data_IF_468656061361
#
_entry.id   IF_468656061361
#
_cell.length_a   1.000
_cell.length_b   1.000
_cell.length_c   1.000
_cell.angle_alpha   90.00
_cell.angle_beta   90.00
_cell.angle_gamma   90.00
#
_symmetry.space_group_name_H-M   'P 1'
#
loop_
_entity.id
_entity.type
_entity.pdbx_description
1 polymer ?
#
# COMPACT_ATOMS: atom_id res chain seq x y z
N UNK A 1 33.09 63.23 -23.89
CA UNK A 1 33.48 63.22 -22.72
C UNK A 1 31.93 63.26 -22.34
N UNK A 2 31.75 61.82 -22.27
CA UNK A 2 31.14 60.70 -21.07
C UNK A 2 31.35 60.95 -20.12
N UNK A 3 29.71 60.39 -19.40
CA UNK A 3 29.40 59.94 -18.17
C UNK A 3 27.97 59.96 -18.01
N UNK A 4 26.74 59.03 -18.05
CA UNK A 4 27.42 57.57 -17.55
C UNK A 4 26.16 56.35 -17.43
N UNK A 5 25.80 55.36 -18.10
CA UNK A 5 24.71 54.46 -18.19
C UNK A 5 24.50 53.84 -17.12
N UNK A 6 23.63 54.48 -16.03
CA UNK A 6 23.39 53.57 -14.62
C UNK A 6 23.28 52.68 -15.20
N UNK A 7 24.16 51.21 -14.90
CA UNK A 7 23.80 49.61 -14.47
C UNK A 7 22.95 49.39 -13.19
N UNK A 8 21.53 49.33 -13.69
CA UNK A 8 21.12 48.80 -12.77
C UNK A 8 21.51 47.24 -12.00
N UNK A 9 21.78 47.44 -10.91
CA UNK A 9 22.60 46.35 -10.17
C UNK A 9 21.74 45.18 -10.44
N UNK A 10 22.40 43.59 -10.98
CA UNK A 10 21.79 42.25 -10.85
C UNK A 10 21.05 42.13 -9.46
N UNK A 11 19.15 42.14 -9.07
CA UNK A 11 18.86 41.66 -8.19
C UNK A 11 19.58 40.12 -7.84
N UNK A 12 20.11 39.94 -7.01
CA UNK A 12 19.80 38.37 -6.36
C UNK A 12 18.79 37.48 -6.86
N UNK A 13 18.61 36.85 -7.63
CA UNK A 13 17.26 35.73 -7.74
C UNK A 13 17.56 35.49 -6.36
N UNK A 14 16.48 35.86 -5.69
CA UNK A 14 16.05 35.24 -4.18
C UNK A 14 14.98 33.88 -5.08
N UNK A 15 15.74 32.89 -4.57
CA UNK A 15 15.00 31.65 -4.38
C UNK A 15 14.39 31.44 -3.62
N UNK A 16 13.03 31.74 -4.41
CA UNK A 16 12.12 31.46 -3.60
C UNK A 16 12.46 30.10 -2.77
N UNK A 17 11.83 29.68 -1.92
CA UNK A 17 12.14 28.02 -1.10
C UNK A 17 10.53 28.21 -2.06
N UNK A 18 11.06 26.69 -2.92
CA UNK A 18 10.14 25.61 -3.69
C UNK A 18 9.34 25.41 -2.43
N UNK A 19 7.69 25.94 -2.15
CA UNK A 19 6.79 25.72 -1.70
C UNK A 19 6.68 24.32 -1.11
N UNK A 20 6.80 24.35 0.45
CA UNK A 20 7.20 22.54 0.99
C UNK A 20 5.34 21.89 0.65
N UNK A 21 5.82 20.96 -0.36
CA UNK A 21 4.79 20.11 -0.59
C UNK A 21 4.69 18.89 0.70
N UNK A 22 3.72 18.90 1.19
CA UNK A 22 3.35 18.24 2.28
C UNK A 22 2.93 16.60 1.77
N UNK A 23 3.73 15.72 2.57
CA UNK A 23 2.74 14.09 2.30
C UNK A 23 1.47 14.04 2.06
N UNK A 24 0.78 14.73 2.56
CA UNK A 24 -0.99 14.41 2.88
C UNK A 24 -1.28 15.83 1.56
N UNK A 25 -0.58 16.53 1.20
CA UNK A 25 -0.68 17.29 -0.27
C UNK A 25 -0.53 16.62 -1.39
N UNK A 26 1.02 15.23 -1.32
CA UNK A 26 0.51 14.32 -2.61
C UNK A 26 -0.36 12.93 -2.30
N UNK A 27 -0.76 12.87 -1.06
CA UNK A 27 -2.15 12.19 -1.03
C UNK A 27 -3.10 12.45 -1.87
N UNK A 28 -3.34 13.61 -1.54
CA UNK A 28 -4.40 14.85 -2.20
C UNK A 28 -4.80 14.68 -3.37
N UNK A 29 -3.67 15.24 -3.65
CA UNK A 29 -3.22 15.16 -5.10
C UNK A 29 -3.44 13.83 -6.33
N UNK A 30 -2.48 12.61 -5.71
CA UNK A 30 -2.51 11.90 -6.29
C UNK A 30 -4.28 11.06 -5.99
N UNK A 31 -4.71 11.05 -5.42
CA UNK A 31 -6.64 10.90 -5.43
C UNK A 31 -7.25 10.86 -6.24
N UNK A 32 -6.93 12.07 -7.03
CA UNK A 32 -8.09 11.82 -8.30
C UNK A 32 -7.66 11.27 -9.54
N UNK A 33 -6.18 11.33 -9.66
CA UNK A 33 -5.38 10.74 -10.45
C UNK A 33 -5.46 9.26 -10.71
N UNK A 34 -5.63 8.53 -9.51
CA UNK A 34 -5.99 7.09 -8.68
C UNK A 34 -7.20 6.85 -8.90
N UNK A 35 -8.24 7.21 -9.47
CA UNK A 35 -9.83 7.23 -9.06
C UNK A 35 -9.92 5.44 -9.52
N UNK A 36 -9.66 5.16 -10.24
CA UNK A 36 -9.76 3.62 -10.54
C UNK A 36 -9.37 2.99 -9.61
N UNK A 37 -7.98 2.97 -9.10
CA UNK A 37 -7.41 2.47 -7.70
C UNK A 37 -8.37 2.68 -6.58
N UNK A 38 -8.64 3.52 -6.53
CA UNK A 38 -9.22 4.12 -4.86
C UNK A 38 -10.97 3.88 -5.42
N UNK A 39 -11.09 4.32 -6.06
CA UNK A 39 -12.58 3.38 -6.20
C UNK A 39 -13.11 1.67 -5.87
N UNK A 40 -12.34 1.50 -6.67
CA UNK A 40 -12.22 -0.64 -6.46
C UNK A 40 -11.58 -0.52 -5.55
N UNK A 41 -10.86 -0.01 -4.78
CA UNK A 41 -10.12 -0.81 -3.31
C UNK A 41 -11.45 -0.01 -2.20
N UNK A 42 -12.11 1.00 -2.19
CA UNK A 42 -13.19 1.55 -1.37
C UNK A 42 -14.42 0.80 -1.78
N UNK A 43 -14.93 0.28 -2.90
CA UNK A 43 -15.46 -0.57 -3.05
C UNK A 43 -15.15 -1.77 -2.30
N UNK A 44 -14.39 -2.67 -2.44
CA UNK A 44 -13.51 -3.45 -1.63
C UNK A 44 -13.93 -3.53 0.06
N UNK A 45 -13.64 -2.48 0.50
CA UNK A 45 -13.59 -1.92 1.59
C UNK A 45 -14.85 -2.08 2.20
N UNK A 46 -15.83 -1.27 1.46
CA UNK A 46 -17.33 -1.23 1.63
C UNK A 46 -18.17 -2.40 1.73
N UNK A 47 -18.03 -3.64 0.52
CA UNK A 47 -18.18 -4.69 0.74
C UNK A 47 -18.04 -5.62 1.43
N UNK A 48 -17.11 -5.72 2.65
CA UNK A 48 -16.41 -6.21 3.32
C UNK A 48 -17.10 -5.59 4.57
N UNK A 49 -17.00 -4.72 4.77
CA UNK A 49 -17.68 -3.88 6.51
C UNK A 49 -19.30 -4.37 6.18
N UNK A 50 -19.30 -4.40 4.83
CA UNK A 50 -21.48 -4.93 4.80
C UNK A 50 -21.64 -6.49 5.44
N UNK A 51 -20.47 -7.10 5.13
CA UNK A 51 -20.69 -8.35 4.82
C UNK A 51 -20.23 -8.57 6.66
N UNK A 52 -19.56 -8.32 7.31
CA UNK A 52 -19.04 -8.00 9.05
C UNK A 52 -20.42 -7.68 9.53
N UNK A 53 -21.06 -6.44 9.12
CA UNK A 53 -22.15 -5.22 9.92
C UNK A 53 -23.22 -6.10 9.82
N UNK A 54 -23.74 -6.64 8.79
CA UNK A 54 -24.42 -7.85 8.04
C UNK A 54 -24.81 -9.15 8.92
N UNK A 55 -23.82 -9.75 9.45
CA UNK A 55 -23.17 -10.65 10.25
C UNK A 55 -23.22 -10.47 12.09
N UNK A 56 -22.87 -9.47 12.65
CA UNK A 56 -22.54 -8.86 13.62
C UNK A 56 -23.18 -7.74 13.91
N UNK A 57 -23.77 -7.48 14.94
CA UNK A 57 -24.43 -6.52 15.82
C UNK A 57 -22.97 -5.33 15.82
N UNK A 58 -23.06 -3.77 15.72
CA UNK A 58 -22.10 -3.16 15.77
C UNK A 58 -21.55 -3.20 17.08
N UNK A 59 -22.34 -3.12 18.33
CA UNK A 59 -22.56 -2.82 19.31
C UNK A 59 -21.55 -4.32 20.73
N UNK A 60 -21.39 -5.30 19.55
CA UNK A 60 -21.00 -6.50 19.92
C UNK A 60 -19.94 -7.24 18.80
N UNK A 61 -19.12 -6.65 18.52
CA UNK A 61 -18.37 -7.40 17.32
C UNK A 61 -17.58 -8.39 18.15
N UNK A 62 -17.63 -9.57 17.99
CA UNK A 62 -16.19 -10.53 18.27
C UNK A 62 -15.08 -10.58 17.58
N UNK A 63 -13.75 -11.21 18.20
CA UNK A 63 -12.20 -10.57 18.21
C UNK A 63 -12.30 -10.80 16.60
N UNK A 64 -12.88 -12.28 16.01
CA UNK A 64 -12.91 -12.47 14.83
C UNK A 64 -13.64 -11.14 13.55
N UNK A 65 -14.41 -10.85 14.16
CA UNK A 65 -14.90 -9.84 13.22
C UNK A 65 -14.08 -8.59 13.06
N UNK A 66 -12.97 -7.88 13.65
CA UNK A 66 -12.25 -7.42 13.84
C UNK A 66 -11.05 -7.77 12.29
N UNK A 67 -10.79 -9.10 12.19
CA UNK A 67 -10.00 -9.41 11.73
C UNK A 67 -10.66 -8.78 9.91
N UNK A 68 -11.42 -9.21 8.83
CA UNK A 68 -11.53 -8.71 7.68
C UNK A 68 -11.76 -7.29 7.73
N UNK A 69 -12.64 -7.01 8.59
CA UNK A 69 -12.12 -4.76 8.79
C UNK A 69 -11.01 -4.09 8.29
N UNK A 70 -10.24 -4.86 9.24
CA UNK A 70 -8.66 -4.48 9.49
C UNK A 70 -7.64 -4.54 8.81
N UNK A 71 -7.72 -5.96 8.09
CA UNK A 71 -7.13 -6.86 6.71
C UNK A 71 -7.67 -5.80 5.50
N UNK A 72 -8.78 -5.54 5.07
CA UNK A 72 -9.62 -5.13 4.10
C UNK A 72 -9.25 -3.06 4.39
N UNK A 73 -8.99 -2.84 5.28
CA UNK A 73 -8.67 -1.36 5.35
C UNK A 73 -6.80 -1.59 5.19
N UNK A 74 -6.48 -2.18 6.06
CA UNK A 74 -4.78 -2.42 5.41
C UNK A 74 -4.89 -2.28 3.99
N UNK A 75 -5.25 -3.07 3.34
CA UNK A 75 -5.05 -3.32 1.63
C UNK A 75 -5.51 -1.94 0.69
N UNK A 76 -6.54 -1.44 1.65
CA UNK A 76 -6.53 0.63 0.95
C UNK A 76 -5.72 1.31 1.22
N UNK A 77 -4.82 1.01 2.33
CA UNK A 77 -3.78 2.05 2.72
C UNK A 77 -2.33 1.06 1.86
N UNK A 78 -1.86 0.35 1.54
CA UNK A 78 -1.29 -0.44 1.33
C UNK A 78 -1.30 -0.02 -0.34
N UNK A 79 -2.23 0.25 -1.31
CA UNK A 79 -2.45 0.53 -2.66
C UNK A 79 -2.38 2.11 -2.43
N UNK A 80 -3.01 2.78 -1.23
CA UNK A 80 -2.92 4.52 -1.11
C UNK A 80 -0.82 4.80 -1.18
N UNK A 81 -0.66 3.89 -0.42
CA UNK A 81 0.65 3.70 0.06
C UNK A 81 1.74 3.80 -1.59
N UNK A 82 1.39 2.81 -2.77
CA UNK A 82 1.86 2.65 -3.81
C UNK A 82 1.70 3.71 -4.60
N UNK A 83 0.32 4.06 -4.62
CA UNK A 83 -0.39 5.54 -5.58
C UNK A 83 0.72 6.53 -5.75
N UNK A 84 0.55 6.73 -4.56
CA UNK A 84 1.26 8.70 -4.09
C UNK A 84 2.84 8.04 -4.78
N UNK A 85 3.60 7.31 -4.59
CA UNK A 85 4.97 7.21 -4.76
C UNK A 85 5.60 7.12 -6.65
N UNK A 86 3.61 6.47 -7.55
CA UNK A 86 3.55 5.54 -8.08
C UNK A 86 4.43 6.65 -9.42
N UNK A 87 3.66 7.90 -9.66
CA UNK A 87 3.61 8.84 -10.53
C UNK A 87 4.73 9.61 -10.32
N UNK A 88 5.91 9.99 -9.37
CA UNK A 88 6.67 10.61 -9.21
C UNK A 88 7.88 11.16 -10.32
N UNK A 89 8.33 12.16 -10.38
CA UNK A 89 9.26 12.17 -11.21
C UNK A 89 10.63 12.78 -11.13
N UNK A 90 11.64 13.13 -11.16
CA UNK A 90 12.85 13.28 -11.25
C UNK A 90 12.79 15.43 -11.07
N UNK A 91 12.32 15.84 -12.32
CA UNK A 91 12.17 17.21 -12.31
C UNK A 91 11.60 17.30 -11.50
N UNK A 92 10.79 16.90 -10.42
CA UNK A 92 9.86 17.46 -9.26
C UNK A 92 10.56 16.68 -7.60
N UNK A 93 11.38 17.04 -7.18
CA UNK A 93 12.32 16.56 -6.41
C UNK A 93 12.00 17.21 -5.18
N UNK A 94 11.50 18.13 -4.75
CA UNK A 94 10.58 18.19 -3.67
C UNK A 94 8.76 17.15 -3.48
N UNK A 95 8.06 17.08 -4.38
CA UNK A 95 6.93 16.01 -4.67
C UNK A 95 7.52 14.59 -4.47
N UNK A 96 8.71 14.51 -5.18
CA UNK A 96 9.62 13.12 -4.95
C UNK A 96 9.98 12.84 -3.49
N UNK A 97 10.34 13.51 -2.93
CA UNK A 97 10.70 13.34 -1.63
C UNK A 97 9.35 13.06 -0.17
N UNK A 98 8.35 14.15 -0.42
CA UNK A 98 7.10 14.08 0.04
C UNK A 98 6.63 12.61 -0.12
N UNK A 99 6.17 12.26 -1.72
CA UNK A 99 5.34 11.06 -1.79
C UNK A 99 6.37 9.94 -1.20
N UNK A 100 7.99 10.20 -1.07
CA UNK A 100 8.65 9.09 -0.14
C UNK A 100 8.14 8.98 1.07
N UNK A 101 7.89 10.03 1.27
CA UNK A 101 7.78 10.19 2.82
C UNK A 101 6.17 9.37 3.59
N UNK A 102 4.89 10.04 2.51
CA UNK A 102 3.90 9.24 2.67
C UNK A 102 4.04 7.72 2.71
N UNK A 103 4.67 6.94 1.30
CA UNK A 103 4.84 5.83 0.97
C UNK A 103 5.37 5.29 2.55
N UNK A 104 6.21 5.57 2.67
CA UNK A 104 7.05 5.15 4.20
C UNK A 104 5.97 4.93 5.44
N UNK A 105 5.54 6.35 5.37
CA UNK A 105 5.04 6.64 6.69
C UNK A 105 3.22 6.09 6.52
N UNK A 106 2.75 5.47 5.70
CA UNK A 106 1.53 4.60 5.48
C UNK A 106 2.04 3.43 5.64
N UNK A 107 3.06 2.90 5.45
CA UNK A 107 3.73 1.25 5.41
C UNK A 107 3.81 1.35 6.64
N UNK A 108 4.92 2.19 7.11
CA UNK A 108 5.84 1.54 8.61
C UNK A 108 4.77 1.89 9.36
N UNK A 109 3.80 2.47 9.85
CA UNK A 109 2.74 3.33 11.06
C UNK A 109 1.35 2.44 10.63
N UNK A 110 1.63 2.45 9.62
CA UNK A 110 -0.51 1.98 9.14
C UNK A 110 -0.21 0.34 8.89
N UNK A 111 0.06 0.48 8.26
CA UNK A 111 -0.27 -0.85 7.17
C UNK A 111 0.46 -2.32 7.34
N UNK A 112 1.84 -2.20 7.56
CA UNK A 112 2.21 -3.32 9.07
C UNK A 112 2.10 -3.72 9.66
N UNK A 113 1.95 -2.58 10.67
CA UNK A 113 0.77 -2.51 12.29
C UNK A 113 -0.24 -3.04 11.90
N UNK A 114 -1.43 -2.80 11.25
CA UNK A 114 -2.67 -3.21 11.09
C UNK A 114 -2.67 -4.76 10.08
N UNK A 115 -1.59 -5.38 9.65
CA UNK A 115 -1.88 -6.79 8.69
C UNK A 115 -1.51 -7.63 9.60
N UNK A 116 -1.07 -6.95 10.66
CA UNK A 116 0.21 -7.75 11.86
C UNK A 116 -1.04 -7.70 12.65
N UNK A 117 -1.77 -6.99 13.26
CA UNK A 117 -2.66 -6.72 14.62
C UNK A 117 -3.58 -7.96 13.65
N UNK A 118 -4.59 -7.83 12.40
CA UNK A 118 -5.21 -8.74 11.57
C UNK A 118 -4.85 -10.13 11.70
N UNK A 119 -3.31 -10.39 11.63
CA UNK A 119 -3.26 -11.78 11.51
C UNK A 119 -2.92 -12.42 12.68
N UNK A 120 -2.15 -11.52 13.64
CA UNK A 120 -2.08 -11.59 15.19
C UNK A 120 -3.72 -12.20 15.85
N UNK A 121 -4.94 -11.74 15.99
CA UNK A 121 -5.96 -11.78 15.67
C UNK A 121 -6.53 -12.90 15.47
N UNK A 122 -6.32 -14.09 14.01
CA UNK A 122 -6.33 -15.25 14.10
C UNK A 122 -5.28 -16.10 14.40
N UNK A 123 -4.26 -15.73 14.87
CA UNK A 123 -3.17 -16.44 15.71
C UNK A 123 -4.14 -17.08 16.68
N UNK A 124 -3.70 -15.95 17.68
CA UNK A 124 -4.47 -16.06 18.78
C UNK A 124 -5.44 -17.01 19.06
N UNK A 125 -6.89 -16.69 17.78
CA UNK A 125 -7.93 -17.85 18.02
C UNK A 125 -7.69 -19.35 17.53
N UNK A 126 -7.11 -19.18 16.89
CA UNK A 126 -6.50 -20.66 16.16
C UNK A 126 -5.13 -21.18 17.17
N UNK A 127 -5.10 -20.94 18.64
CA UNK A 127 -4.59 -21.09 19.18
C UNK A 127 -5.31 -21.55 20.51
N UNK A 128 -6.37 -21.45 20.76
CA UNK A 128 -8.01 -21.57 21.55
C UNK A 128 -7.49 -23.37 21.57
N UNK A 129 -8.16 -23.81 22.76
CA UNK A 129 -8.00 -25.30 22.27
C UNK A 129 -9.37 -25.88 21.47
N UNK A 130 -9.15 -26.91 20.82
CA UNK A 130 -9.76 -27.91 19.52
C UNK A 130 -9.55 -27.13 18.89
N UNK A 131 -9.19 -25.70 18.08
CA UNK A 131 -8.69 -25.21 16.73
C UNK A 131 -7.41 -25.37 16.57
N UNK A 132 -6.99 -24.78 15.43
CA UNK A 132 -5.69 -25.52 14.40
C UNK A 132 -5.70 -24.05 13.20
N UNK A 133 -4.09 -24.17 13.46
CA UNK A 133 -3.30 -22.92 12.27
C UNK A 133 -3.21 -23.89 11.28
N UNK A 134 -3.15 -22.70 10.27
CA UNK A 134 -3.52 -23.23 8.70
C UNK A 134 -3.92 -24.23 7.80
N UNK A 135 -5.33 -24.30 8.46
CA UNK A 135 -6.31 -24.84 7.92
C UNK A 135 -6.86 -24.47 6.51
N UNK A 136 -6.69 -23.47 5.90
CA UNK A 136 -7.08 -22.87 4.75
C UNK A 136 -5.95 -22.54 3.72
N UNK A 137 -5.78 -22.39 2.64
CA UNK A 137 -4.94 -21.54 1.55
C UNK A 137 -4.99 -20.04 1.61
N UNK A 138 -6.50 -19.49 2.61
CA UNK A 138 -6.68 -18.13 2.75
C UNK A 138 -5.56 -17.70 4.23
N UNK A 139 -5.55 -18.95 5.10
CA UNK A 139 -4.44 -18.30 6.18
C UNK A 139 -3.27 -18.73 6.08
N UNK A 140 -2.64 -19.91 4.82
CA UNK A 140 -1.49 -20.35 4.47
C UNK A 140 -0.76 -19.04 4.16
N UNK A 141 -1.33 -18.66 2.68
CA UNK A 141 -1.18 -17.47 2.15
C UNK A 141 -0.82 -15.89 2.81
N UNK A 142 -2.01 -15.88 3.34
CA UNK A 142 -1.99 -14.62 4.70
C UNK A 142 -1.34 -14.40 5.28
N UNK A 143 -0.86 -15.58 5.80
CA UNK A 143 0.24 -15.42 6.66
C UNK A 143 2.04 -15.08 5.61
N UNK A 144 1.65 -15.89 4.89
CA UNK A 144 3.25 -15.83 4.03
C UNK A 144 3.32 -14.30 3.28
N UNK A 145 2.82 -13.50 2.91
CA UNK A 145 2.34 -12.40 2.80
C UNK A 145 2.40 -11.20 3.71
N UNK A 146 2.06 -11.74 4.72
CA UNK A 146 2.48 -10.71 6.29
C UNK A 146 3.85 -10.85 6.14
N UNK A 147 4.07 -11.79 6.32
CA UNK A 147 5.91 -12.09 6.32
C UNK A 147 6.45 -11.20 4.98
N UNK A 148 6.08 -11.47 4.47
CA UNK A 148 6.74 -10.81 2.99
C UNK A 148 6.71 -10.00 2.88
N UNK A 149 5.51 -9.14 3.69
CA UNK A 149 5.65 -7.40 3.46
C UNK A 149 7.04 -6.71 4.81
N UNK A 150 6.81 -7.45 5.74
CA UNK A 150 8.33 -7.07 6.57
C UNK A 150 9.14 -7.01 5.93
N UNK A 151 9.40 -8.20 5.40
CA UNK A 151 10.83 -8.72 4.33
C UNK A 151 11.31 -7.53 3.44
N UNK A 152 9.75 -6.93 2.83
CA UNK A 152 10.00 -6.30 1.82
C UNK A 152 10.12 -4.65 2.41
N UNK A 153 9.57 -4.39 2.84
CA UNK A 153 9.89 -3.23 4.24
C UNK A 153 11.38 -3.05 4.89
N UNK A 154 11.77 -4.25 4.87
CA UNK A 154 13.18 -4.14 5.16
C UNK A 154 14.10 -4.08 4.21
N UNK A 155 14.14 -4.49 3.32
CA UNK A 155 14.51 -4.49 1.92
C UNK A 155 14.28 -2.94 1.26
N UNK A 156 13.24 -2.53 1.46
CA UNK A 156 12.72 -1.33 0.93
C UNK A 156 13.99 -0.18 1.80
N UNK A 157 14.16 -0.38 3.14
CA UNK A 157 14.96 0.26 3.94
C UNK A 157 16.02 0.55 3.87
N UNK A 158 16.72 -1.19 3.38
CA UNK A 158 18.36 -1.59 3.47
C UNK A 158 18.64 -0.54 1.88
N UNK A 159 17.68 -0.49 0.72
CA UNK A 159 17.99 -0.20 -0.56
C UNK A 159 18.21 1.70 -0.26
N UNK A 160 17.63 2.22 1.02
CA UNK A 160 17.27 3.87 0.14
C UNK A 160 17.51 4.49 1.77
N UNK A 161 17.83 3.75 3.10
CA UNK A 161 18.29 4.31 4.22
C UNK A 161 19.92 4.34 4.05
N UNK A 162 20.72 5.66 4.89
CA UNK A 162 21.91 5.22 4.60
C UNK A 162 22.57 5.35 3.51
N UNK A 163 21.73 5.85 2.40
CA UNK A 163 22.53 5.53 0.53
C UNK A 163 23.19 4.29 0.38
N UNK A 164 21.91 3.27 0.59
CA UNK A 164 22.23 1.72 0.43
C UNK A 164 23.74 1.23 0.94
N UNK A 165 24.01 2.08 2.12
CA UNK A 165 25.64 1.74 2.54
C UNK A 165 24.88 -0.25 3.24
N UNK A 166 24.15 -0.54 3.75
CA UNK A 166 23.51 -1.81 4.06
C UNK A 166 23.72 -2.96 2.89
N UNK A 167 23.82 -2.53 1.48
CA UNK A 167 23.60 -3.43 0.71
C UNK A 167 24.86 -3.09 -0.25
N UNK A 168 26.06 -2.22 -0.07
CA UNK A 168 27.43 -1.87 -0.52
C UNK A 168 27.41 -0.53 -1.38
N UNK A 169 26.16 0.21 -1.03
CA UNK A 169 26.36 1.74 -1.79
C UNK A 169 25.22 2.31 -2.35
N UNK A 170 25.41 3.12 -3.05
CA UNK A 170 24.18 3.82 -3.53
C UNK A 170 23.80 3.40 -4.92
N UNK A 171 25.00 2.77 -5.42
CA UNK A 171 24.70 1.82 -6.80
C UNK A 171 24.09 0.44 -6.56
N UNK A 172 24.39 -0.06 -5.90
CA UNK A 172 23.60 -1.14 -5.40
C UNK A 172 22.08 -1.26 -5.01
N UNK A 173 22.04 -0.15 -3.56
CA UNK A 173 20.40 0.25 -3.64
C UNK A 173 19.67 0.86 -4.50
N UNK A 174 20.23 1.29 -5.48
CA UNK A 174 19.30 1.48 -6.56
C UNK A 174 18.58 0.70 -7.72
N UNK A 175 19.68 -1.11 -7.06
CA UNK A 175 19.31 -2.38 -8.11
C UNK A 175 18.77 -2.86 -7.09
N UNK A 176 18.69 -2.92 -5.84
CA UNK A 176 17.68 -3.19 -4.80
C UNK A 176 16.18 -2.48 -4.84
N UNK A 177 15.90 -1.55 -4.96
CA UNK A 177 15.29 -0.41 -5.18
C UNK A 177 14.13 -0.96 -6.42
N UNK A 178 14.46 -1.45 -7.39
CA UNK A 178 14.09 -1.39 -8.57
C UNK A 178 13.23 -3.09 -8.47
N UNK A 179 14.01 -3.99 -7.70
CA UNK A 179 13.15 -5.12 -7.49
C UNK A 179 12.30 -4.98 -6.15
N UNK A 180 12.31 -4.18 -5.48
CA UNK A 180 11.82 -3.70 -4.22
C UNK A 180 10.22 -3.80 -5.04
N UNK A 181 10.57 -2.46 -5.81
CA UNK A 181 9.01 -1.93 -6.75
C UNK A 181 8.51 -3.06 -7.75
N UNK A 182 9.13 -3.88 -8.23
CA UNK A 182 8.85 -5.11 -8.62
C UNK A 182 7.84 -6.06 -7.61
N UNK A 183 8.61 -6.45 -7.19
CA UNK A 183 7.83 -7.59 -5.76
C UNK A 183 6.75 -6.57 -5.22
N UNK A 184 6.86 -5.17 -4.74
CA UNK A 184 5.44 -4.68 -4.23
C UNK A 184 4.19 -4.63 -4.94
N UNK A 185 4.80 -5.26 -6.18
CA UNK A 185 3.38 -5.30 -6.92
C UNK A 185 2.98 -6.39 -7.32
N UNK A 186 3.58 -7.54 -7.35
CA UNK A 186 3.37 -8.94 -7.04
C UNK A 186 2.86 -9.27 -5.38
N UNK A 187 3.20 -8.28 -4.52
CA UNK A 187 2.57 -8.84 -3.17
C UNK A 187 1.23 -8.13 -2.97
N UNK A 188 0.54 -6.80 -3.72
CA UNK A 188 -0.31 -6.60 -3.71
C UNK A 188 -1.58 -7.53 -4.30
N UNK A 189 -1.02 -8.41 -5.54
CA UNK A 189 -1.60 -8.91 -6.36
C UNK A 189 -2.19 -10.25 -5.21
N UNK A 190 -0.69 -10.53 -4.92
CA UNK A 190 -0.77 -11.51 -3.25
C UNK A 190 -1.86 -11.66 -2.39
N UNK A 191 -1.95 -10.21 -1.82
CA UNK A 191 -2.72 -9.76 -0.90
C UNK A 191 -4.11 -9.33 -1.02
N UNK A 192 -4.27 -9.43 -2.72
CA UNK A 192 -5.33 -9.29 -3.26
C UNK A 192 -6.37 -10.43 -3.08
N UNK A 193 -5.31 -12.10 -3.76
CA UNK A 193 -6.05 -13.00 -3.92
C UNK A 193 -6.05 -13.62 -2.56
N UNK A 194 -5.24 -13.25 -1.65
CA UNK A 194 -5.63 -13.72 0.11
C UNK A 194 -6.77 -13.23 0.14
N UNK A 195 -7.44 -12.36 -0.12
CA UNK A 195 -8.62 -11.54 0.20
C UNK A 195 -9.98 -11.93 -0.51
N UNK A 196 -9.16 -12.43 -2.07
CA UNK A 196 -10.45 -13.23 -3.14
C UNK A 196 -10.64 -14.67 -2.05
N UNK A 197 -9.39 -15.41 -1.44
CA UNK A 197 -9.78 -16.65 -0.67
C UNK A 197 -10.40 -16.66 0.67
N UNK A 198 -10.24 -15.34 1.11
CA UNK A 198 -11.31 -15.17 2.39
C UNK A 198 -12.23 -15.18 2.14
N UNK A 199 -12.90 -14.75 1.16
CA UNK A 199 -14.64 -14.94 0.73
C UNK A 199 -14.94 -15.90 -0.03
N UNK A 200 -13.64 -16.65 -0.51
CA UNK A 200 -14.67 -18.10 -1.33
C UNK A 200 -14.23 -19.03 -1.13
N UNK A 201 -13.49 -19.23 0.15
CA UNK A 201 -12.99 -20.80 0.42
C UNK A 201 -12.71 -20.92 1.80
N UNK A 202 -13.02 -19.65 2.67
CA UNK A 202 -13.71 -19.73 4.60
C UNK A 202 -15.09 -19.88 4.80
N UNK A 203 -15.20 -21.36 5.49
CA UNK A 203 -16.92 -21.43 5.94
C UNK A 203 -16.98 -20.14 6.35
N UNK A 204 -16.56 -19.14 7.20
CA UNK A 204 -17.35 -18.56 7.80
C UNK A 204 -17.60 -17.76 6.65
N UNK A 205 -17.22 -16.85 5.59
CA UNK A 205 -17.42 -16.47 4.82
C UNK A 205 -19.16 -16.88 4.25
N UNK A 206 -18.68 -18.32 3.31
CA UNK A 206 -19.67 -19.24 2.84
C UNK A 206 -21.03 -19.29 3.37
N UNK A 207 -20.99 -19.08 4.57
CA UNK A 207 -22.33 -19.00 5.96
C UNK A 207 -22.74 -17.36 5.72
N UNK A 208 -21.87 -16.01 5.87
CA UNK A 208 -22.25 -15.63 5.82
C UNK A 208 -22.30 -14.38 4.59
N UNK A 209 -21.98 -14.27 3.68
CA UNK A 209 -21.81 -13.39 2.25
C UNK A 209 -22.38 -14.30 1.24
N UNK A 210 -23.04 -13.26 0.67
CA UNK A 210 -24.21 -13.83 -0.78
C UNK A 210 -23.07 -13.99 -1.50
N UNK A 211 -23.72 -14.32 -2.60
CA UNK A 211 -23.21 -14.69 -3.88
C UNK A 211 -22.89 -13.38 -4.78
N UNK A 212 -23.94 -12.25 -4.80
CA UNK A 212 -23.65 -11.04 -5.11
C UNK A 212 -22.46 -10.07 -4.40
N UNK A 213 -22.07 -10.20 -2.37
CA UNK A 213 -21.08 -10.13 -2.39
C UNK A 213 -19.90 -10.17 -2.52
N UNK A 214 -19.98 -11.73 -2.44
CA UNK A 214 -18.37 -12.53 -2.77
C UNK A 214 -18.02 -11.87 -4.19
N UNK A 215 -18.78 -11.83 -5.46
CA UNK A 215 -18.61 -11.67 -6.72
C UNK A 215 -17.88 -10.07 -6.57
N UNK A 216 -18.83 -9.05 -6.11
CA UNK A 216 -18.56 -7.76 -5.72
C UNK A 216 -16.87 -7.50 -5.54
N UNK A 217 -16.47 -8.49 -4.17
CA UNK A 217 -15.36 -8.67 -4.54
C UNK A 217 -14.38 -8.85 -4.86
N UNK A 218 -14.94 -9.89 -5.67
CA UNK A 218 -13.73 -10.53 -6.34
C UNK A 218 -13.49 -9.61 -7.80
N UNK A 219 -14.31 -8.78 -8.06
CA UNK A 219 -14.70 -7.62 -9.32
C UNK A 219 -13.84 -6.95 -8.59
N UNK A 220 -14.12 -6.37 -7.35
CA UNK A 220 -13.10 -5.05 -7.05
C UNK A 220 -12.08 -4.90 -6.93
N UNK A 221 -11.60 -5.74 -6.72
CA UNK A 221 -9.82 -6.21 -6.01
C UNK A 221 -9.44 -6.78 -7.34
N UNK A 222 -10.24 -7.39 -8.05
CA UNK A 222 -9.80 -7.46 -10.04
C UNK A 222 -9.09 -6.19 -10.66
N UNK A 223 -10.57 -5.40 -10.65
CA UNK A 223 -10.29 -4.11 -10.69
C UNK A 223 -9.63 -2.90 -10.24
N UNK A 224 -9.07 -2.98 -8.71
CA UNK A 224 -8.01 -2.50 -8.36
C UNK A 224 -7.00 -2.69 -8.55
N UNK A 225 -6.31 -4.30 -8.80
CA UNK A 225 -5.11 -4.47 -9.95
C UNK A 225 -5.13 -4.10 -10.73
N UNK A 226 -5.80 -4.32 -12.32
CA UNK A 226 -5.61 -3.66 -13.41
C UNK A 226 -5.67 -2.15 -13.27
N UNK A 227 -6.30 -1.57 -12.50
CA UNK A 227 -6.14 -0.25 -12.12
C UNK A 227 -4.79 0.60 -12.02
N UNK A 228 -4.39 -0.48 -11.37
CA UNK A 228 -3.09 -0.26 -10.51
C UNK A 228 -1.94 -0.31 -11.79
N UNK A 229 -2.29 -1.85 -12.11
CA UNK A 229 -1.07 -2.39 -13.32
C UNK A 229 -0.68 -1.04 -14.52
N UNK A 230 -1.92 -0.27 -14.90
CA UNK A 230 -1.99 0.42 -16.36
C UNK A 230 -0.94 1.65 -15.44
N UNK A 231 -1.32 2.03 -14.25
CA UNK A 231 -0.31 3.08 -13.68
C UNK A 231 1.28 2.63 -13.76
N UNK A 232 1.78 1.54 -14.33
CA UNK A 232 2.83 1.05 -14.09
C UNK A 232 4.17 1.19 -14.80
N UNK A 233 5.39 2.31 -14.40
CA UNK A 233 5.90 2.66 -15.33
C UNK A 233 7.49 1.64 -15.38
N UNK A 234 7.26 0.82 -16.83
CA UNK A 234 8.44 0.15 -17.51
C UNK A 234 9.88 0.65 -16.97
N UNK A 235 9.83 1.76 -17.28
CA UNK A 235 11.16 2.29 -17.09
C UNK A 235 11.58 1.99 -15.54
N UNK A 236 11.18 2.13 -14.91
CA UNK A 236 11.10 2.12 -13.52
C UNK A 236 11.27 0.45 -12.80
N UNK A 237 10.92 -0.27 -13.93
CA UNK A 237 11.72 -1.92 -13.04
C UNK A 237 12.88 -2.51 -13.66
N UNK A 238 13.11 -3.80 -12.91
CA UNK A 238 14.11 -4.22 -13.05
C UNK A 238 14.63 -4.36 -14.85
N UNK A 239 15.92 -4.18 -15.69
CA UNK A 239 15.67 -4.94 -16.53
C UNK A 239 16.11 -6.30 -16.52
N UNK A 240 15.91 -7.15 -17.37
CA UNK A 240 16.03 -8.43 -18.05
C UNK A 240 17.27 -8.91 -18.46
#
# INVERSE_FOLDING_TARGET
>A
MSSARVTSLTEPLLSHPEAEITPLEMVQHENPRAIGVQASALLFVGVIWSIVFSSFSPLSLPLFGFHPLIQSFAILLLVQAIVVLQRTSASQPAAKRSAFSAHQWLNLVLVLPLFTAGASIMWYLHDQPGTAHFISYHGILGTAVVVAAWVQAALGAASVWGRGRMVGGEAQGKKLWKWHRLSGYVLVVMFAATAVLGVVETTWASKNASMAQTLLVVVALALAVVALAIRIQKSKLPKF
#
